data_IF_148469839293
#
_entry.id   IF_148469839293
#
_cell.length_a   1.000
_cell.length_b   1.000
_cell.length_c   1.000
_cell.angle_alpha   90.00
_cell.angle_beta   90.00
_cell.angle_gamma   90.00
#
_symmetry.space_group_name_H-M   'P 1'
#
loop_
_entity.id
_entity.type
_entity.pdbx_description
1 polymer ?
#
# COMPACT_ATOMS: atom_id res chain seq x y z
N UNK A 1 -45.73 31.44 23.53
CA UNK A 1 -44.86 30.10 22.69
C UNK A 1 -43.94 30.36 21.63
N UNK A 2 -43.76 32.07 21.56
CA UNK A 2 -42.16 32.08 20.29
C UNK A 2 -41.51 31.56 20.82
N UNK A 3 -40.82 31.77 22.20
CA UNK A 3 -39.72 31.96 22.58
C UNK A 3 -39.45 30.24 22.58
N UNK A 4 -40.43 29.20 23.18
CA UNK A 4 -40.20 27.84 23.21
C UNK A 4 -40.33 27.01 21.52
N UNK A 5 -40.61 27.90 19.83
CA UNK A 5 -40.30 27.93 18.69
C UNK A 5 -39.02 28.50 18.51
N UNK A 6 -38.26 29.46 18.86
CA UNK A 6 -36.96 29.78 18.97
C UNK A 6 -35.70 28.88 19.19
N UNK A 7 -36.36 28.19 20.38
CA UNK A 7 -35.62 27.29 21.55
C UNK A 7 -35.23 26.08 20.30
N UNK A 8 -36.40 25.73 19.76
CA UNK A 8 -36.66 23.96 19.11
C UNK A 8 -35.92 24.57 17.53
N UNK A 9 -36.12 25.86 17.40
CA UNK A 9 -35.52 25.70 16.00
C UNK A 9 -33.77 25.67 16.22
N UNK A 10 -33.34 26.89 17.41
CA UNK A 10 -31.47 26.69 17.92
C UNK A 10 -31.24 25.47 17.97
N UNK A 11 -32.11 24.57 19.18
CA UNK A 11 -31.26 23.16 19.13
C UNK A 11 -31.15 22.58 18.34
N UNK A 12 -32.85 22.57 17.08
CA UNK A 12 -33.00 21.69 15.95
C UNK A 12 -31.40 22.08 14.64
N UNK A 13 -31.06 23.22 14.76
CA UNK A 13 -29.96 23.58 13.86
C UNK A 13 -28.53 23.31 14.93
N UNK A 14 -28.51 23.53 15.64
CA UNK A 14 -27.54 22.77 16.37
C UNK A 14 -27.03 21.25 16.56
N UNK A 15 -28.44 20.38 16.40
CA UNK A 15 -28.44 19.03 16.23
C UNK A 15 -27.59 18.58 14.81
N UNK A 16 -28.80 19.43 14.08
CA UNK A 16 -28.49 19.16 12.71
C UNK A 16 -26.87 19.66 11.86
N UNK A 17 -26.37 20.73 12.51
CA UNK A 17 -24.56 21.18 12.27
C UNK A 17 -23.94 19.73 12.78
N UNK A 18 -24.29 18.96 13.94
CA UNK A 18 -23.22 18.50 14.56
C UNK A 18 -23.39 16.94 14.24
N UNK A 19 -24.31 16.15 13.70
CA UNK A 19 -25.05 15.43 12.64
C UNK A 19 -23.94 16.12 11.31
N UNK A 20 -24.30 16.64 10.75
CA UNK A 20 -23.35 16.91 9.29
C UNK A 20 -21.78 16.90 9.91
N UNK A 21 -21.56 18.02 10.68
CA UNK A 21 -19.84 17.41 11.46
C UNK A 21 -19.44 16.20 11.57
N UNK A 22 -20.05 15.20 12.41
CA UNK A 22 -19.56 14.11 12.20
C UNK A 22 -19.87 13.40 10.69
N UNK A 23 -20.77 13.27 10.14
CA UNK A 23 -20.70 12.41 8.63
C UNK A 23 -19.41 13.38 7.82
N UNK A 24 -19.51 14.04 7.81
CA UNK A 24 -18.08 14.76 6.83
C UNK A 24 -16.87 14.15 7.76
N UNK A 25 -16.81 14.58 9.10
CA UNK A 25 -15.70 14.11 9.49
C UNK A 25 -15.22 12.66 9.59
N UNK A 26 -15.95 11.87 9.74
CA UNK A 26 -16.00 10.12 9.28
C UNK A 26 -15.44 10.28 7.75
N UNK A 27 -16.22 10.65 7.10
CA UNK A 27 -15.83 10.69 5.40
C UNK A 27 -14.23 10.97 5.54
N UNK A 28 -13.90 12.04 5.80
CA UNK A 28 -12.53 12.45 5.38
C UNK A 28 -11.76 11.69 6.50
N UNK A 29 -11.89 10.95 7.65
CA UNK A 29 -10.88 9.56 8.26
C UNK A 29 -10.64 8.62 7.01
N UNK A 30 -12.12 8.16 6.90
CA UNK A 30 -11.87 6.86 5.74
C UNK A 30 -10.90 6.84 4.96
N UNK A 31 -11.40 8.09 4.26
CA UNK A 31 -10.41 8.96 2.98
C UNK A 31 -9.08 8.37 3.43
N UNK A 32 -8.49 9.09 4.52
CA UNK A 32 -6.94 9.44 4.78
C UNK A 32 -6.80 8.19 5.34
N UNK A 33 -7.52 7.39 5.59
CA UNK A 33 -6.93 5.31 5.94
C UNK A 33 -6.55 4.83 4.73
N UNK A 34 -7.96 5.13 4.11
CA UNK A 34 -7.49 4.58 2.95
C UNK A 34 -5.94 5.03 1.77
N UNK A 35 -6.06 6.18 1.86
CA UNK A 35 -4.73 7.19 1.51
C UNK A 35 -3.15 6.21 1.75
N UNK A 36 -3.45 6.64 3.50
CA UNK A 36 -2.36 5.92 4.16
C UNK A 36 -2.28 3.96 3.94
N UNK A 37 -3.07 3.41 3.87
CA UNK A 37 -2.87 2.07 3.10
C UNK A 37 -2.12 2.23 1.88
N UNK A 38 -2.90 2.66 0.92
CA UNK A 38 -2.02 2.73 -0.50
C UNK A 38 -0.51 3.33 -0.40
N UNK A 39 -0.02 4.10 0.16
CA UNK A 39 1.24 4.64 0.39
C UNK A 39 1.85 3.75 1.18
N UNK A 40 1.69 3.13 2.50
CA UNK A 40 2.26 2.26 2.83
C UNK A 40 2.27 1.03 2.18
N UNK A 41 1.48 0.23 1.28
CA UNK A 41 1.99 -0.34 0.51
C UNK A 41 3.31 -0.19 -0.86
N UNK A 42 2.88 0.69 -1.60
CA UNK A 42 3.58 1.40 -2.12
C UNK A 42 5.11 1.59 -1.86
N UNK A 43 4.91 2.04 -0.62
CA UNK A 43 6.55 2.08 0.09
C UNK A 43 7.09 0.65 -0.14
N UNK A 44 6.27 0.14 0.85
CA UNK A 44 7.23 -1.49 0.85
C UNK A 44 7.11 -2.08 -0.53
N UNK A 45 6.43 -2.64 -1.05
CA UNK A 45 6.62 -2.72 -2.35
C UNK A 45 8.04 -2.19 -2.95
N UNK A 46 7.92 -0.91 -2.93
CA UNK A 46 9.73 -0.20 -3.61
C UNK A 46 10.64 -1.01 -3.13
N UNK A 47 10.80 -0.63 -1.83
CA UNK A 47 11.79 -1.39 -0.71
C UNK A 47 12.19 -2.87 -1.60
N UNK A 48 10.92 -3.65 -1.11
CA UNK A 48 10.85 -5.19 -1.80
C UNK A 48 11.79 -5.44 -2.91
N UNK A 49 11.29 -4.67 -4.36
CA UNK A 49 11.61 -5.00 -5.76
C UNK A 49 13.62 -4.50 -4.51
N UNK A 50 13.97 -3.04 -4.51
CA UNK A 50 15.21 -2.98 -4.02
C UNK A 50 16.14 -4.13 -3.05
N UNK A 51 15.28 -4.61 -2.13
CA UNK A 51 16.15 -5.21 -1.63
C UNK A 51 16.47 -7.31 -2.32
N UNK A 52 15.34 -7.28 -3.43
CA UNK A 52 15.65 -8.09 -4.24
C UNK A 52 16.54 -8.39 -5.04
N UNK A 53 16.60 -6.81 -5.47
CA UNK A 53 17.82 -6.72 -6.53
C UNK A 53 19.31 -6.98 -6.03
N UNK A 54 19.15 -6.32 -4.63
CA UNK A 54 20.41 -5.88 -3.56
C UNK A 54 21.07 -7.71 -3.37
N UNK A 55 19.86 -8.63 -3.02
CA UNK A 55 20.10 -9.84 -2.69
C UNK A 55 20.32 -10.82 -4.12
N UNK A 56 20.29 -10.16 -5.33
CA UNK A 56 20.64 -10.82 -6.33
C UNK A 56 22.24 -10.04 -6.77
N UNK A 57 22.86 -8.62 -6.67
CA UNK A 57 23.88 -8.80 -6.76
C UNK A 57 24.80 -9.11 -6.15
N UNK A 58 24.32 -9.50 -4.61
CA UNK A 58 24.91 -10.01 -3.88
C UNK A 58 25.55 -11.28 -3.49
N UNK A 59 24.32 -12.24 -4.67
CA UNK A 59 24.41 -13.85 -4.67
C UNK A 59 25.51 -13.71 -6.01
N UNK A 60 25.29 -13.22 -6.88
CA UNK A 60 26.91 -12.72 -8.15
C UNK A 60 28.00 -12.70 -7.55
N UNK A 61 28.43 -11.85 -6.40
CA UNK A 61 29.69 -11.70 -5.82
C UNK A 61 29.68 -12.19 -5.22
N UNK A 62 29.46 -13.07 -3.95
CA UNK A 62 29.74 -14.14 -2.93
C UNK A 62 28.61 -14.60 -2.49
N UNK A 63 28.18 -16.26 -3.24
CA UNK A 63 26.89 -16.70 -2.74
C UNK A 63 26.98 -17.28 -1.65
N UNK A 64 28.43 -17.25 -0.70
CA UNK A 64 28.60 -17.69 0.88
C UNK A 64 29.12 -16.45 1.45
N UNK A 65 28.94 -15.09 1.09
CA UNK A 65 29.61 -14.37 2.33
C UNK A 65 28.58 -13.54 2.95
N UNK A 66 28.62 -13.39 4.21
CA UNK A 66 28.36 -12.29 5.02
C UNK A 66 27.31 -11.54 4.45
N UNK A 67 27.94 -10.72 3.20
CA UNK A 67 26.91 -10.00 2.85
C UNK A 67 25.63 -10.46 2.16
N UNK A 68 26.06 -11.53 1.10
CA UNK A 68 24.86 -11.79 0.78
C UNK A 68 23.91 -12.28 1.34
N UNK A 69 24.43 -13.53 3.06
CA UNK A 69 23.31 -13.71 3.89
C UNK A 69 22.83 -12.21 4.85
N UNK A 70 23.56 -11.23 4.81
CA UNK A 70 22.57 -10.05 5.14
C UNK A 70 21.46 -9.67 4.46
N UNK A 71 21.32 -9.64 2.88
CA UNK A 71 20.82 -9.14 1.95
C UNK A 71 19.71 -9.80 1.83
N UNK A 72 19.76 -11.35 1.52
CA UNK A 72 19.17 -12.34 1.75
C UNK A 72 17.82 -12.29 3.02
N UNK A 73 18.38 -11.81 4.61
CA UNK A 73 17.42 -11.60 5.44
C UNK A 73 16.90 -10.31 5.22
N UNK A 74 17.70 -9.13 4.68
CA UNK A 74 16.78 -8.12 4.89
C UNK A 74 15.73 -8.26 3.31
N UNK A 75 15.90 -8.97 2.23
CA UNK A 75 14.64 -9.09 1.62
C UNK A 75 13.69 -10.03 2.43
N UNK A 76 14.11 -10.66 3.03
CA UNK A 76 13.00 -11.59 3.98
C UNK A 76 12.00 -10.75 4.86
N UNK A 77 13.03 -9.51 5.31
CA UNK A 77 11.91 -8.63 5.98
C UNK A 77 11.28 -7.79 5.39
N UNK A 78 11.76 -7.46 4.22
CA UNK A 78 10.60 -6.42 3.28
C UNK A 78 9.74 -6.93 2.87
N UNK A 79 10.09 -8.25 2.30
CA UNK A 79 8.70 -9.51 1.94
C UNK A 79 7.89 -8.97 3.28
N UNK A 80 8.11 -9.67 4.72
CA UNK A 80 7.30 -9.34 5.88
C UNK A 80 6.70 -7.87 6.18
N UNK A 81 7.07 -7.04 5.73
CA UNK A 81 6.29 -5.64 5.58
C UNK A 81 5.58 -5.11 4.50
N UNK A 82 5.52 -5.52 3.37
CA UNK A 82 4.96 -5.89 1.97
C UNK A 82 3.60 -6.69 2.61
N UNK A 83 3.54 -7.92 2.69
CA UNK A 83 2.82 -8.54 3.30
C UNK A 83 1.90 -8.01 4.27
N UNK A 84 2.33 -7.07 5.56
CA UNK A 84 1.70 -5.96 6.49
C UNK A 84 0.73 -5.28 5.71
N UNK A 85 1.50 -4.85 4.80
CA UNK A 85 0.73 -3.35 4.09
C UNK A 85 -0.21 -4.13 3.69
N UNK A 86 -0.73 -4.80 2.34
CA UNK A 86 -1.75 -5.96 1.99
C UNK A 86 -2.39 -6.26 3.00
N UNK A 87 -2.27 -6.69 4.09
CA UNK A 87 -3.36 -6.76 4.95
C UNK A 87 -3.96 -5.59 5.18
N UNK A 88 -3.15 -3.89 5.12
CA UNK A 88 -3.54 -3.00 5.57
C UNK A 88 -4.89 -2.57 4.09
N UNK A 89 -4.41 -2.77 3.00
CA UNK A 89 -5.11 -2.92 1.71
C UNK A 89 -6.76 -2.97 1.62
N UNK A 90 -6.48 -4.71 2.63
CA UNK A 90 -8.01 -5.65 2.93
C UNK A 90 -8.60 -5.07 3.82
N UNK A 91 -8.09 -4.56 4.43
CA UNK A 91 -8.99 -3.31 6.09
C UNK A 91 -9.57 -2.52 5.86
N UNK A 92 -9.09 -1.45 4.95
CA UNK A 92 -9.26 -0.06 4.51
C UNK A 92 -9.61 0.03 3.34
N UNK A 93 -9.28 -0.65 2.16
CA UNK A 93 -9.83 -0.36 0.50
C UNK A 93 -11.16 -1.83 0.71
N UNK A 94 -11.99 -1.15 0.44
CA UNK A 94 -13.26 -2.08 -0.14
C UNK A 94 -13.06 -2.17 -1.88
N UNK A 95 -12.07 -3.06 -2.37
CA UNK A 95 -11.98 -3.42 -3.55
C UNK A 95 -11.28 -4.92 -3.76
N UNK A 96 -11.94 -5.94 -4.16
CA UNK A 96 -11.32 -6.76 -4.39
C UNK A 96 -10.21 -6.95 -5.58
N UNK A 97 -10.45 -6.13 -6.16
CA UNK A 97 -9.62 -6.14 -7.78
C UNK A 97 -8.44 -5.14 -7.19
N UNK A 98 -8.59 -4.50 -6.57
CA UNK A 98 -7.16 -3.60 -5.80
C UNK A 98 -6.29 -4.54 -5.16
N UNK A 99 -6.66 -5.35 -4.34
CA UNK A 99 -6.02 -6.59 -3.44
C UNK A 99 -5.67 -7.49 -4.02
N UNK A 100 -6.20 -8.31 -5.57
CA UNK A 100 -5.92 -8.98 -6.51
C UNK A 100 -4.48 -8.16 -6.90
N UNK A 101 -4.15 -7.17 -7.46
CA UNK A 101 -3.07 -6.17 -8.29
C UNK A 101 -2.05 -6.30 -7.41
N UNK A 102 -2.91 -5.89 -5.62
CA UNK A 102 -1.87 -6.12 -4.71
C UNK A 102 -0.97 -7.41 -4.97
N UNK A 103 -1.40 -8.55 -4.49
CA UNK A 103 -0.72 -9.62 -4.38
C UNK A 103 -0.13 -10.12 -5.59
N UNK A 104 -0.54 -9.63 -6.69
CA UNK A 104 0.28 -10.42 -8.14
C UNK A 104 1.41 -9.46 -8.11
N UNK A 105 1.33 -7.92 -7.75
CA UNK A 105 2.40 -7.28 -7.82
C UNK A 105 3.90 -7.83 -6.85
N UNK A 106 3.15 -8.36 -5.37
CA UNK A 106 4.01 -9.05 -4.61
C UNK A 106 4.89 -9.74 -4.93
N UNK A 107 4.26 -10.88 -5.32
CA UNK A 107 4.90 -11.96 -6.35
C UNK A 107 5.40 -11.65 -7.02
N UNK A 108 5.36 -11.12 -8.36
CA UNK A 108 6.49 -10.51 -9.47
C UNK A 108 7.47 -10.17 -8.40
N UNK A 109 7.32 -8.68 -7.48
CA UNK A 109 8.09 -8.04 -6.95
C UNK A 109 9.33 -9.56 -6.38
N UNK A 110 8.58 -10.26 -5.55
CA UNK A 110 9.25 -11.48 -4.33
C UNK A 110 10.42 -12.04 -5.30
N UNK A 111 9.87 -12.16 -6.53
CA UNK A 111 11.07 -13.16 -7.30
C UNK A 111 11.88 -13.06 -8.30
N UNK A 112 12.42 -11.37 -8.52
CA UNK A 112 13.46 -10.63 -9.06
C UNK A 112 14.52 -11.49 -8.22
N UNK A 113 15.11 -11.70 -7.34
CA UNK A 113 16.43 -12.49 -6.74
C UNK A 113 16.70 -13.77 -7.90
N UNK A 114 15.89 -14.11 -8.71
CA UNK A 114 15.50 -16.07 -9.13
C UNK A 114 15.79 -15.32 -10.34
N UNK A 115 16.53 -13.80 -11.14
CA UNK A 115 17.37 -13.66 -12.32
C UNK A 115 18.55 -14.93 -12.72
N UNK A 116 18.82 -15.70 -13.48
CA UNK A 116 19.42 -16.11 -14.00
C UNK A 116 20.72 -15.06 -14.77
N UNK A 117 20.10 -13.70 -14.82
CA UNK A 117 21.80 -12.91 -15.45
C UNK A 117 20.81 -11.44 -15.45
N UNK A 118 21.26 -10.66 -15.88
CA UNK A 118 21.52 -9.14 -15.64
C UNK A 118 20.28 -8.83 -16.51
N UNK A 119 20.07 -9.42 -18.00
CA UNK A 119 18.96 -9.18 -18.76
C UNK A 119 17.58 -9.34 -17.72
N UNK A 120 17.70 -11.16 -17.59
CA UNK A 120 15.91 -11.23 -16.46
C UNK A 120 15.87 -10.47 -15.64
N UNK A 121 17.18 -9.77 -14.82
CA UNK A 121 16.80 -8.96 -13.98
C UNK A 121 16.21 -7.72 -14.01
N UNK A 122 16.85 -7.13 -15.06
CA UNK A 122 15.98 -5.76 -16.04
C UNK A 122 14.83 -5.86 -16.69
N UNK A 123 14.37 -7.23 -16.99
CA UNK A 123 12.88 -7.66 -17.52
C UNK A 123 12.01 -7.84 -16.05
N UNK A 124 12.64 -8.30 -15.02
CA UNK A 124 11.90 -8.77 -13.53
C UNK A 124 11.56 -7.79 -13.04
N UNK A 125 12.46 -7.22 -12.91
CA UNK A 125 12.29 -5.25 -12.04
C UNK A 125 11.56 -4.52 -12.93
N UNK A 126 11.57 -4.28 -14.40
CA UNK A 126 10.01 -3.73 -15.50
C UNK A 126 9.19 -3.99 -15.11
N UNK A 127 8.90 -5.45 -15.24
CA UNK A 127 7.53 -6.45 -15.23
C UNK A 127 7.19 -6.05 -13.49
N UNK A 128 7.91 -5.93 -12.59
CA UNK A 128 7.65 -5.74 -10.70
C UNK A 128 7.00 -4.12 -11.04
N UNK A 129 7.67 -3.28 -11.55
CA UNK A 129 7.52 -1.75 -11.52
C UNK A 129 5.97 -1.62 -12.14
N UNK A 130 6.21 -1.99 -13.30
CA UNK A 130 5.15 -1.98 -13.92
C UNK A 130 3.83 -2.08 -13.41
N UNK A 131 3.80 -3.59 -13.09
CA UNK A 131 2.69 -4.24 -12.15
C UNK A 131 2.56 -3.03 -10.65
N UNK A 132 3.16 -2.87 -9.97
CA UNK A 132 3.09 -1.33 -9.50
C UNK A 132 2.96 -0.25 -9.96
N UNK A 133 2.48 0.41 -10.88
CA UNK A 133 2.11 1.49 -11.79
C UNK A 133 0.98 1.02 -11.96
N UNK A 134 0.21 0.03 -12.44
CA UNK A 134 -1.13 -0.87 -12.36
C UNK A 134 -1.80 -0.29 -11.76
N UNK A 135 -1.07 -0.92 -10.42
CA UNK A 135 -1.72 -1.12 -9.08
C UNK A 135 -1.88 0.72 -8.91
N UNK A 136 -1.43 1.48 -8.57
CA UNK A 136 -1.26 2.96 -8.37
C UNK A 136 -2.22 3.52 -9.14
N UNK A 137 -2.28 3.54 -10.43
CA UNK A 137 -3.49 3.63 -10.90
C UNK A 137 -4.66 3.46 -10.88
N UNK A 138 -5.36 1.88 -10.80
CA UNK A 138 -6.40 1.70 -10.26
C UNK A 138 -6.60 2.09 -8.73
N UNK A 139 -6.02 2.14 -7.50
CA UNK A 139 -6.00 3.02 -6.16
C UNK A 139 -6.57 4.31 -6.45
N UNK A 140 -5.80 4.95 -7.56
CA UNK A 140 -5.89 6.32 -7.65
C UNK A 140 -7.56 7.17 -7.63
N UNK A 141 -8.14 5.83 -8.75
CA UNK A 141 -9.30 5.67 -8.83
C UNK A 141 -10.26 6.06 -7.42
N UNK A 142 -9.75 4.56 -6.58
CA UNK A 142 -10.91 4.91 -5.46
C UNK A 142 -10.50 5.70 -4.09
N UNK A 143 -9.57 5.82 -4.00
CA UNK A 143 -8.68 6.74 -2.75
C UNK A 143 -8.69 8.60 -3.04
N UNK A 144 -9.39 9.16 -4.62
CA UNK A 144 -9.42 10.17 -4.67
C UNK A 144 -10.81 10.90 -4.29
#
# INVERSE_FOLDING_TARGET
MDQVLISLVAVGGTLMGALLGYVLQRQSADRSERKAAVLTYTGAITETIRGQQDWWYRQDENPEGPEHRAARIEAHRLRGVARQAINGIAFYVDDDGLLDLAEATFQVASDIHRADGRGELDTRTAAARESLRIFIHHASEKVR
#
